data_IF_581061561431
#
_entry.id   IF_581061561431
#
_cell.length_a   1.000
_cell.length_b   1.000
_cell.length_c   1.000
_cell.angle_alpha   90.00
_cell.angle_beta   90.00
_cell.angle_gamma   90.00
#
_symmetry.space_group_name_H-M   'P 1'
#
loop_
_entity.id
_entity.type
_entity.pdbx_description
1 polymer ?
#
# COMPACT_ATOMS: atom_id res chain seq x y z
N UNK A 1 21.35 -2.47 32.01
CA UNK A 1 20.96 -1.64 31.57
C UNK A 1 20.36 -1.06 30.00
N UNK A 2 19.67 -2.01 29.81
CA UNK A 2 18.65 -2.26 28.48
C UNK A 2 18.50 -0.87 27.56
N UNK A 3 19.36 -0.36 27.37
CA UNK A 3 18.89 0.95 26.11
C UNK A 3 17.88 0.22 25.45
N UNK A 4 16.24 0.66 25.38
CA UNK A 4 15.49 0.27 24.58
C UNK A 4 15.65 1.11 23.03
N UNK A 5 15.87 -0.06 22.33
CA UNK A 5 16.32 0.72 21.17
C UNK A 5 14.95 0.50 20.54
N UNK A 6 14.69 2.01 20.07
CA UNK A 6 13.48 2.39 19.35
C UNK A 6 13.86 1.87 17.97
N UNK A 7 13.74 0.99 17.65
CA UNK A 7 13.99 0.42 16.39
C UNK A 7 13.84 1.72 15.44
N UNK A 8 14.52 2.26 14.56
CA UNK A 8 14.43 3.12 13.55
C UNK A 8 13.46 2.54 12.44
N UNK A 9 12.62 3.55 12.34
CA UNK A 9 11.77 3.84 10.61
C UNK A 9 12.47 3.38 9.97
N UNK A 10 12.43 2.33 9.49
CA UNK A 10 13.74 2.00 8.30
C UNK A 10 12.83 2.33 7.25
N UNK A 11 11.69 2.07 7.05
CA UNK A 11 11.09 2.89 5.79
C UNK A 11 11.35 4.20 5.15
N UNK A 12 11.32 4.75 3.98
CA UNK A 12 11.03 6.05 3.81
C UNK A 12 9.70 6.16 3.50
N UNK A 13 8.83 6.74 4.52
CA UNK A 13 7.64 7.07 3.82
C UNK A 13 7.07 7.74 2.55
N UNK A 14 7.75 9.26 2.26
CA UNK A 14 7.66 9.72 1.57
C UNK A 14 7.47 8.95 -0.05
N UNK A 15 8.86 8.70 -0.45
CA UNK A 15 9.08 7.85 -1.45
C UNK A 15 8.24 6.47 -1.51
N UNK A 16 8.00 6.07 -0.72
CA UNK A 16 6.55 4.88 -0.39
C UNK A 16 5.53 5.15 -1.05
N UNK A 17 4.41 6.49 -0.52
CA UNK A 17 3.76 7.27 -1.33
C UNK A 17 3.92 7.25 -2.38
N UNK A 18 4.97 8.44 -2.58
CA UNK A 18 5.21 8.69 -4.45
C UNK A 18 5.15 7.26 -5.25
N UNK A 19 5.67 6.18 -4.61
CA UNK A 19 5.71 4.52 -5.87
C UNK A 19 4.57 4.24 -5.47
N UNK A 20 3.80 4.45 -4.68
CA UNK A 20 1.84 4.00 -4.57
C UNK A 20 0.83 4.64 -5.17
N UNK A 21 1.54 6.49 -5.58
CA UNK A 21 0.57 7.30 -6.20
C UNK A 21 1.00 6.99 -7.37
N UNK A 22 2.09 6.58 -8.27
CA UNK A 22 2.71 6.26 -9.34
C UNK A 22 2.07 5.04 -10.02
N UNK A 23 2.11 4.08 -9.32
CA UNK A 23 1.20 2.58 -9.59
C UNK A 23 -0.26 2.84 -9.50
N UNK A 24 -0.92 3.46 -8.94
CA UNK A 24 -2.26 4.08 -8.66
C UNK A 24 -2.16 4.60 -10.11
N UNK A 25 -1.78 5.43 -10.66
CA UNK A 25 -2.14 6.51 -11.77
C UNK A 25 -1.45 5.14 -12.78
N UNK A 26 -0.83 4.53 -13.16
CA UNK A 26 -0.30 3.19 -13.89
C UNK A 26 -1.57 2.37 -13.62
N UNK A 27 -2.64 1.75 -12.66
CA UNK A 27 -3.23 1.23 -13.05
C UNK A 27 -4.47 1.71 -13.45
N UNK A 28 -4.83 3.11 -13.06
CA UNK A 28 -5.83 4.22 -13.78
C UNK A 28 -5.59 3.88 -15.16
N UNK A 29 -4.80 4.38 -15.75
CA UNK A 29 -4.45 4.29 -17.29
C UNK A 29 -4.86 3.20 -17.63
N UNK A 30 -4.13 1.76 -17.13
CA UNK A 30 -4.57 0.96 -18.09
C UNK A 30 -6.01 0.73 -17.36
N UNK A 31 -6.88 0.80 -16.41
CA UNK A 31 -8.21 0.55 -16.97
C UNK A 31 -8.71 1.45 -17.76
N UNK A 32 -8.49 2.72 -18.19
CA UNK A 32 -9.19 3.29 -19.20
C UNK A 32 -8.71 2.39 -20.54
N UNK A 33 -7.37 1.79 -20.46
CA UNK A 33 -7.24 1.33 -21.62
C UNK A 33 -7.64 0.07 -22.19
N UNK A 34 -8.17 -0.81 -20.78
CA UNK A 34 -8.74 -2.08 -20.06
C UNK A 34 -10.33 -1.55 -21.20
N UNK A 35 -11.15 -0.83 -20.72
CA UNK A 35 -12.22 -0.07 -21.05
C UNK A 35 -12.45 -0.10 -22.60
N UNK A 36 -11.24 0.38 -23.50
CA UNK A 36 -11.74 0.18 -25.09
C UNK A 36 -11.77 -1.15 -25.31
N UNK A 37 -11.22 -2.19 -24.49
CA UNK A 37 -11.63 -3.57 -25.17
C UNK A 37 -12.61 -4.09 -24.72
N UNK A 38 -14.03 -3.17 -23.50
CA UNK A 38 -14.66 -3.58 -23.12
C UNK A 38 -14.34 -4.36 -21.43
N UNK A 39 -13.04 -4.33 -21.39
CA UNK A 39 -12.96 -5.32 -20.18
C UNK A 39 -12.44 -4.15 -18.92
N UNK A 40 -13.74 -4.75 -17.73
CA UNK A 40 -13.67 -3.71 -16.45
C UNK A 40 -12.12 -4.52 -15.78
N UNK A 41 -11.52 -3.09 -15.14
CA UNK A 41 -10.09 -3.52 -14.34
C UNK A 41 -10.95 -4.07 -12.79
N UNK A 42 -10.42 -5.00 -12.42
CA UNK A 42 -10.76 -5.74 -11.23
C UNK A 42 -10.36 -4.81 -9.72
N UNK A 43 -11.69 -4.13 -9.50
CA UNK A 43 -11.09 -2.95 -7.93
C UNK A 43 -10.44 -3.92 -7.11
N UNK A 44 -10.29 -4.96 -6.55
CA UNK A 44 -9.38 -5.74 -5.90
C UNK A 44 -7.82 -5.40 -6.27
N UNK A 45 -7.49 -6.23 -7.76
CA UNK A 45 -6.15 -5.97 -8.34
C UNK A 45 -5.52 -4.44 -7.99
N UNK A 46 -6.95 -3.14 -8.49
CA UNK A 46 -6.00 -1.82 -8.14
C UNK A 46 -6.10 -1.26 -7.26
N UNK A 47 -6.36 -2.24 -5.92
CA UNK A 47 -6.50 -1.38 -4.10
C UNK A 47 -5.09 -1.94 -4.08
N UNK A 48 -5.08 -3.98 -4.27
CA UNK A 48 -3.36 -4.38 -3.90
C UNK A 48 -2.40 -4.15 -4.84
N UNK A 49 -2.53 -3.89 -5.55
CA UNK A 49 -1.20 -3.84 -6.86
C UNK A 49 -0.54 -2.61 -6.53
N UNK A 50 -0.78 -1.22 -6.04
CA UNK A 50 -0.31 -0.29 -5.93
C UNK A 50 0.72 -0.02 -4.17
N UNK A 51 0.13 -0.51 -3.22
CA UNK A 51 0.74 -0.91 -2.08
C UNK A 51 1.44 -2.28 -2.37
N UNK A 52 1.63 -3.25 -3.12
CA UNK A 52 2.35 -4.68 -3.31
C UNK A 52 3.54 -4.18 -3.81
N UNK A 53 3.86 -3.19 -4.73
CA UNK A 53 5.04 -2.54 -5.51
C UNK A 53 5.83 -1.76 -4.68
N UNK A 54 4.47 -1.13 -4.23
CA UNK A 54 5.51 0.11 -3.45
C UNK A 54 6.14 -0.73 -2.06
N UNK A 55 5.84 -1.98 -1.32
CA UNK A 55 6.22 -2.68 -0.55
C UNK A 55 7.82 -3.54 -0.73
N UNK A 56 7.14 -3.98 -2.24
CA UNK A 56 8.59 -4.96 -2.34
C UNK A 56 9.45 -3.94 -2.44
N UNK A 57 9.64 -2.74 -3.69
CA UNK A 57 11.10 -1.41 -3.81
C UNK A 57 11.26 -1.05 -2.57
N UNK A 58 10.44 -0.53 -1.22
CA UNK A 58 11.53 -0.41 -0.29
C UNK A 58 11.54 -1.66 0.29
N UNK A 59 11.53 -2.31 0.27
CA UNK A 59 11.64 -3.80 0.78
C UNK A 59 13.12 -4.21 0.24
N UNK A 60 13.11 -4.15 -0.95
CA UNK A 60 14.60 -4.42 -1.61
C UNK A 60 15.88 -3.04 -1.26
N UNK A 61 15.47 -2.03 -1.68
CA UNK A 61 15.98 -0.99 -0.74
C UNK A 61 16.79 -1.11 0.53
N UNK A 62 15.74 -1.59 1.45
CA UNK A 62 16.29 -1.48 2.81
C UNK A 62 17.07 -2.87 3.05
N UNK A 63 17.02 -3.82 1.93
CA UNK A 63 17.97 -4.95 2.15
C UNK A 63 19.22 -4.54 1.44
N UNK A 64 18.91 -3.72 0.09
CA UNK A 64 20.75 -3.02 0.08
C UNK A 64 21.85 -1.88 0.70
N UNK A 65 20.51 -1.33 1.62
CA UNK A 65 20.91 -0.47 2.48
C UNK A 65 21.60 -1.14 4.04
N UNK A 66 20.85 -1.78 4.73
CA UNK A 66 21.24 -2.55 5.94
C UNK A 66 21.68 -3.82 5.91
N UNK A 67 21.67 -4.62 4.23
CA UNK A 67 22.22 -5.85 4.14
C UNK A 67 22.06 -6.90 5.42
N UNK A 68 20.92 -7.00 6.01
CA UNK A 68 20.06 -7.82 6.73
C UNK A 68 18.68 -7.37 6.90
N UNK A 69 17.97 -8.92 7.10
CA UNK A 69 16.66 -9.09 7.48
C UNK A 69 15.62 -7.97 8.83
N UNK A 70 14.74 -7.20 8.36
CA UNK A 70 13.82 -6.75 9.35
C UNK A 70 13.24 -7.83 10.61
N UNK A 71 13.66 -7.16 11.66
CA UNK A 71 13.14 -8.01 12.66
C UNK A 71 11.62 -7.65 12.85
N UNK A 72 11.60 -9.22 13.65
CA UNK A 72 9.63 -9.14 13.51
C UNK A 72 8.74 -8.04 13.90
N UNK A 73 9.06 -7.57 14.92
CA UNK A 73 8.95 -6.23 16.03
C UNK A 73 8.57 -5.10 15.03
N UNK A 74 9.96 -4.90 14.02
CA UNK A 74 10.17 -3.47 13.17
C UNK A 74 8.95 -3.83 12.15
N UNK A 75 9.21 -4.67 11.07
CA UNK A 75 8.63 -5.24 9.86
C UNK A 75 7.01 -5.13 10.18
N UNK A 76 5.94 -5.63 11.78
CA UNK A 76 4.73 -5.05 11.83
C UNK A 76 5.00 -3.73 11.99
N UNK A 77 5.71 -2.55 12.50
CA UNK A 77 5.52 -1.27 13.05
C UNK A 77 5.70 -0.27 11.47
N UNK A 78 6.67 -0.92 10.30
CA UNK A 78 7.06 -0.26 9.24
C UNK A 78 5.56 -0.89 8.09
N UNK A 79 5.31 -1.81 8.15
CA UNK A 79 3.56 -2.33 7.51
C UNK A 79 2.61 -0.98 7.99
N UNK A 80 2.37 -1.03 9.33
CA UNK A 80 1.83 -0.42 9.92
C UNK A 80 2.03 1.44 9.58
N UNK A 81 2.73 1.54 9.64
CA UNK A 81 3.21 3.10 9.21
C UNK A 81 2.62 3.17 7.60
N UNK A 82 3.16 1.91 6.74
CA UNK A 82 2.88 2.03 5.02
C UNK A 82 1.69 2.44 4.91
N UNK A 83 0.45 1.52 5.66
CA UNK A 83 -0.84 1.43 5.46
C UNK A 83 -1.36 2.78 6.56
N UNK A 84 -0.66 3.33 7.22
CA UNK A 84 -1.00 5.05 7.66
C UNK A 84 -1.07 5.82 6.59
N UNK A 85 -0.27 5.27 5.37
CA UNK A 85 0.23 6.26 4.42
C UNK A 85 -1.03 6.02 3.14
N UNK A 86 -1.08 5.21 3.02
CA UNK A 86 -2.23 4.46 2.17
C UNK A 86 -3.32 5.37 2.69
N UNK A 87 -4.12 5.00 3.77
CA UNK A 87 -4.88 5.69 4.41
C UNK A 87 -5.59 6.81 4.33
N UNK A 88 -4.33 7.62 4.14
CA UNK A 88 -4.53 9.35 4.59
C UNK A 88 -4.48 9.49 2.70
N UNK A 89 -3.29 9.09 1.62
CA UNK A 89 -3.79 9.28 0.62
C UNK A 89 -5.04 8.67 -0.08
N UNK A 90 -5.51 7.87 0.18
CA UNK A 90 -6.85 7.39 0.21
C UNK A 90 -8.00 8.36 0.75
N UNK A 91 -7.91 8.96 1.98
CA UNK A 91 -9.05 10.08 2.26
C UNK A 91 -8.66 11.48 1.43
N UNK A 92 -7.35 11.71 1.41
CA UNK A 92 -7.12 12.88 0.52
C UNK A 92 -8.05 12.83 -0.96
N UNK A 93 -8.14 11.51 -1.33
CA UNK A 93 -8.48 11.32 -2.93
C UNK A 93 -9.95 11.39 -2.89
N UNK A 94 -10.58 11.51 -2.12
CA UNK A 94 -12.07 10.93 -1.65
C UNK A 94 -12.66 12.33 -2.23
N UNK A 95 -12.13 13.53 -1.93
CA UNK A 95 -12.82 14.38 -3.04
C UNK A 95 -13.14 14.75 -4.28
N UNK A 96 -12.20 14.23 -4.97
CA UNK A 96 -12.18 13.82 -6.32
C UNK A 96 -13.10 13.08 -6.80
N UNK A 97 -13.36 12.47 -6.21
CA UNK A 97 -14.63 11.00 -6.39
C UNK A 97 -15.96 11.65 -5.82
N UNK A 98 -16.02 12.86 -5.18
CA UNK A 98 -17.55 13.17 -4.57
C UNK A 98 -18.28 13.33 -5.38
N UNK A 99 -18.55 13.60 -6.66
CA UNK A 99 -19.76 13.60 -7.71
C UNK A 99 -19.92 12.54 -8.75
N UNK A 100 -18.79 11.67 -8.62
CA UNK A 100 -19.31 10.06 -9.40
C UNK A 100 -20.44 9.57 -8.93
N UNK A 101 -21.52 9.71 -9.85
CA UNK A 101 -22.54 8.92 -9.34
C UNK A 101 -22.98 7.61 -9.02
N UNK A 102 -21.50 6.87 -8.93
CA UNK A 102 -21.57 5.67 -8.37
C UNK A 102 -21.42 5.36 -6.57
N UNK A 103 -20.36 6.64 -6.52
CA UNK A 103 -20.18 7.19 -5.10
C UNK A 103 -21.23 8.34 -4.47
N UNK A 104 -22.10 8.63 -5.02
CA UNK A 104 -23.28 9.68 -4.73
C UNK A 104 -24.36 8.50 -4.16
N UNK A 105 -24.93 7.54 -5.13
CA UNK A 105 -25.56 5.92 -4.75
C UNK A 105 -25.20 5.44 -4.00
N UNK A 106 -23.80 5.31 -3.87
CA UNK A 106 -23.28 4.49 -2.29
C UNK A 106 -23.74 5.20 -0.93
N UNK A 107 -23.13 6.35 -1.53
CA UNK A 107 -23.62 7.08 0.54
C UNK A 107 -24.57 7.36 0.82
N UNK A 108 -25.59 7.44 0.14
CA UNK A 108 -27.45 7.30 0.09
C UNK A 108 -27.86 5.69 0.12
N UNK A 109 -27.28 4.87 0.10
CA UNK A 109 -27.63 3.17 -0.09
C UNK A 109 -27.71 3.06 0.88
N UNK A 110 -26.07 3.11 1.34
CA UNK A 110 -25.48 2.35 1.97
C UNK A 110 -24.76 3.11 4.15
N UNK A 111 -25.47 2.65 4.22
CA UNK A 111 -25.10 3.38 6.06
C UNK A 111 -23.85 3.67 6.33
N UNK A 112 -23.26 4.86 6.56
CA UNK A 112 -21.70 5.15 7.08
C UNK A 112 -21.00 4.43 7.53
N UNK A 113 -21.85 4.04 8.81
CA UNK A 113 -20.92 2.87 9.88
C UNK A 113 -20.07 1.66 8.98
N UNK A 114 -20.77 1.28 7.82
CA UNK A 114 -20.91 0.19 7.28
C UNK A 114 -19.53 0.65 6.08
N UNK A 115 -19.60 1.89 5.66
CA UNK A 115 -18.65 2.28 4.46
C UNK A 115 -17.68 2.10 5.34
N UNK A 116 -17.57 2.65 6.64
CA UNK A 116 -16.50 2.39 7.63
C UNK A 116 -15.64 1.31 7.74
N UNK A 117 -16.45 -0.21 8.19
CA UNK A 117 -16.40 -1.37 8.27
C UNK A 117 -15.39 -1.44 7.26
N UNK A 118 -15.77 -1.62 5.78
CA UNK A 118 -15.58 -1.72 4.84
C UNK A 118 -13.86 -0.86 4.51
N UNK A 119 -14.20 0.11 4.80
CA UNK A 119 -12.57 0.98 4.90
C UNK A 119 -11.72 0.46 5.56
N UNK A 120 -11.65 -0.14 6.69
CA UNK A 120 -10.88 -0.40 7.63
C UNK A 120 -10.68 -2.16 7.67
N UNK A 121 -11.30 -2.98 6.95
CA UNK A 121 -11.09 -4.19 6.37
C UNK A 121 -10.45 -3.96 5.43
N UNK A 122 -10.54 -2.73 4.38
CA UNK A 122 -9.34 -3.08 3.34
C UNK A 122 -8.32 -2.56 3.87
N UNK A 123 -7.50 -1.23 4.98
CA UNK A 123 -6.82 -1.27 5.59
C UNK A 123 -6.00 -2.35 6.34
N UNK A 124 -6.82 -3.51 7.13
CA UNK A 124 -6.15 -4.21 6.98
C UNK A 124 -6.17 -5.60 5.97
N UNK A 125 -6.52 -5.50 5.48
CA UNK A 125 -5.58 -6.37 3.84
C UNK A 125 -4.31 -5.77 3.58
N UNK A 126 -4.46 -4.46 3.13
CA UNK A 126 -3.17 -3.01 2.93
C UNK A 126 -2.41 -4.12 4.26
N UNK A 127 -2.37 -3.93 5.35
CA UNK A 127 -1.55 -4.24 6.68
C UNK A 127 -1.01 -5.45 5.97
N UNK A 128 -1.55 -6.40 5.91
CA UNK A 128 -1.31 -7.75 5.14
C UNK A 128 -0.29 -7.67 4.01
N UNK A 129 -0.95 -7.21 3.34
CA UNK A 129 -0.09 -7.25 2.02
C UNK A 129 1.48 -6.24 1.93
N UNK A 130 1.77 -4.87 2.50
CA UNK A 130 2.21 -4.32 3.16
C UNK A 130 4.09 -5.34 4.01
N UNK A 131 3.35 -5.68 4.92
CA UNK A 131 3.90 -6.92 5.84
C UNK A 131 4.31 -8.00 4.83
N UNK A 132 3.72 -8.62 3.95
CA UNK A 132 4.17 -9.96 3.36
C UNK A 132 5.16 -9.33 2.23
N UNK A 133 4.83 -8.36 1.57
CA UNK A 133 5.70 -8.03 0.44
C UNK A 133 6.80 -7.22 0.42
N UNK A 134 6.77 -6.39 1.99
CA UNK A 134 7.94 -5.71 2.45
C UNK A 134 9.09 -6.68 2.67
N UNK A 135 8.44 -7.86 3.54
CA UNK A 135 9.23 -8.95 3.91
C UNK A 135 9.81 -9.42 2.49
N UNK A 136 8.92 -10.12 0.97
CA UNK A 136 9.56 -10.40 0.49
C UNK A 136 10.64 -9.67 -0.65
N UNK A 137 10.30 -8.37 -0.52
CA UNK A 137 11.64 -6.92 -1.19
C UNK A 137 12.75 -7.21 -0.39
N UNK A 138 12.55 -7.61 0.90
CA UNK A 138 14.03 -8.08 1.45
C UNK A 138 14.62 -9.25 1.25
N UNK A 139 13.86 -10.28 0.69
CA UNK A 139 14.84 -11.41 0.42
C UNK A 139 15.17 -11.23 -0.65
N UNK A 140 14.51 -10.69 -1.64
CA UNK A 140 14.82 -10.97 -3.09
C UNK A 140 15.84 -9.59 -3.19
N UNK A 141 15.89 -8.65 -2.15
CA UNK A 141 17.30 -7.40 -2.76
C UNK A 141 18.68 -8.02 -1.59
N UNK A 142 18.69 -9.24 -0.58
CA UNK A 142 19.71 -9.67 -0.56
C UNK A 142 20.05 -11.04 -1.27
N UNK A 143 19.02 -11.42 -1.80
CA UNK A 143 19.12 -12.51 -3.20
C UNK A 143 20.46 -12.25 -3.98
N UNK A 144 20.10 -10.85 -4.17
CA UNK A 144 20.62 -9.65 -5.41
C UNK A 144 21.97 -9.17 -5.33
N UNK A 145 22.61 -9.66 -3.85
CA UNK A 145 23.32 -9.03 -3.33
C UNK A 145 24.72 -9.96 -3.12
N UNK A 146 24.00 -11.15 -3.62
CA UNK A 146 24.78 -12.57 -3.22
C UNK A 146 25.23 -12.51 -5.19
N UNK A 147 23.99 -12.42 -5.93
CA UNK A 147 25.06 -12.57 -7.06
C UNK A 147 25.64 -11.64 -7.91
#
# INVERSE_FOLDING_TARGET
MKRGGESAMQVNLIRYGLIWMAASVGMMLLGLLLAQFGVGMPAGLATVLPPMVAAVMEGMRIAQATREPLAGKAAWRNAAAMTGVVAVLTIVQLPLYWNNPVIVEARQTIPLVFLAGIFVLLLAVILMVNRLFLGHGIKLGLKRLEE
#
